data_IF_709302471067
#
_entry.id   IF_709302471067
#
_cell.length_a   1.000
_cell.length_b   1.000
_cell.length_c   1.000
_cell.angle_alpha   90.00
_cell.angle_beta   90.00
_cell.angle_gamma   90.00
#
_symmetry.space_group_name_H-M   'P 1'
#
loop_
_entity.id
_entity.type
_entity.pdbx_description
1 polymer ?
#
# COMPACT_ATOMS: atom_id res chain seq x y z
N UNK A 1 -20.33 -11.36 -6.26
CA UNK A 1 -19.92 -13.21 -6.68
C UNK A 1 -18.34 -13.47 -5.68
N UNK A 2 -18.52 -14.89 -5.46
CA UNK A 2 -17.22 -15.66 -4.84
C UNK A 2 -15.56 -15.76 -5.70
N UNK A 3 -15.67 -15.49 -6.96
CA UNK A 3 -14.56 -15.66 -7.52
C UNK A 3 -13.87 -14.83 -8.01
N UNK A 4 -12.95 -14.43 -8.31
CA UNK A 4 -12.03 -13.54 -9.32
C UNK A 4 -10.66 -13.49 -9.68
N UNK A 5 -10.25 -12.68 -10.55
CA UNK A 5 -9.25 -12.96 -11.38
C UNK A 5 -8.53 -11.64 -11.63
N UNK A 6 -7.30 -11.45 -11.09
CA UNK A 6 -6.99 -9.84 -11.28
C UNK A 6 -6.46 -9.29 -12.43
N UNK A 7 -6.57 -9.95 -13.57
CA UNK A 7 -6.43 -9.58 -15.18
C UNK A 7 -7.82 -8.94 -15.57
N UNK A 8 -9.46 -9.65 -14.87
CA UNK A 8 -10.45 -8.85 -15.32
C UNK A 8 -11.17 -7.70 -14.65
N UNK A 9 -9.89 -7.62 -13.56
CA UNK A 9 -10.46 -6.06 -13.07
C UNK A 9 -9.85 -4.68 -13.42
N UNK A 10 -10.33 -3.81 -13.50
CA UNK A 10 -9.74 -2.33 -13.45
C UNK A 10 -8.74 -2.21 -12.72
N UNK A 11 -7.62 -1.39 -13.30
CA UNK A 11 -6.19 -1.52 -12.79
C UNK A 11 -6.44 0.49 -12.53
N UNK A 12 -6.48 0.58 -11.56
CA UNK A 12 -6.32 2.13 -11.89
C UNK A 12 -5.05 2.97 -10.45
N UNK A 13 -4.76 4.45 -10.27
CA UNK A 13 -4.48 4.45 -9.22
C UNK A 13 -4.84 4.49 -7.80
N UNK A 14 -4.14 3.79 -7.21
CA UNK A 14 -4.91 3.31 -5.70
C UNK A 14 -4.99 5.04 -4.64
N UNK A 15 -3.81 5.57 -4.60
CA UNK A 15 -3.46 6.54 -3.98
C UNK A 15 -2.77 7.66 -4.62
N UNK A 16 -3.22 8.68 -5.78
CA UNK A 16 -2.27 8.84 -6.54
C UNK A 16 -1.91 10.34 -6.21
N UNK A 17 -2.52 10.53 -4.57
CA UNK A 17 -2.13 11.84 -3.78
C UNK A 17 -0.37 11.89 -3.06
N UNK A 18 -0.37 10.69 -2.95
CA UNK A 18 0.80 10.09 -1.99
C UNK A 18 2.12 9.01 -2.98
N UNK A 19 0.93 8.80 -3.80
CA UNK A 19 1.67 7.00 -3.99
C UNK A 19 1.47 6.61 -5.69
N UNK A 20 2.58 6.58 -6.60
CA UNK A 20 2.37 6.27 -7.66
C UNK A 20 1.85 4.01 -7.86
N UNK A 21 1.21 3.62 -6.76
CA UNK A 21 0.81 2.51 -6.66
C UNK A 21 -0.33 2.74 -7.70
N UNK A 22 -0.50 1.35 -8.60
CA UNK A 22 -1.49 1.27 -9.14
C UNK A 22 -1.97 -0.14 -9.23
N UNK A 23 -3.15 -1.05 -9.10
CA UNK A 23 -3.70 -2.02 -9.66
C UNK A 23 -4.60 -2.19 -9.35
N UNK A 24 -5.12 -3.65 -9.86
CA UNK A 24 -7.11 -3.85 -8.80
C UNK A 24 -7.26 -4.15 -7.79
N UNK A 25 -8.06 -4.06 -7.30
CA UNK A 25 -8.58 -4.34 -5.68
C UNK A 25 -9.92 -4.66 -5.33
N UNK A 26 -10.14 -5.47 -4.89
CA UNK A 26 -11.71 -6.02 -4.18
C UNK A 26 -11.60 -5.69 -2.97
N UNK A 27 -12.99 -5.21 -2.72
CA UNK A 27 -13.37 -4.61 -0.94
C UNK A 27 -14.34 -6.00 -0.44
N UNK A 28 -14.38 -6.39 0.53
CA UNK A 28 -15.17 -7.11 0.96
C UNK A 28 -16.02 -6.09 2.35
N UNK A 29 -16.25 -6.96 3.05
CA UNK A 29 -17.33 -6.11 4.53
C UNK A 29 -16.23 -6.12 4.93
N UNK A 30 -15.14 -6.48 5.54
CA UNK A 30 -14.53 -6.15 6.61
C UNK A 30 -12.47 -5.67 6.18
N UNK A 31 -12.47 -6.81 5.29
CA UNK A 31 -11.06 -6.57 4.35
C UNK A 31 -11.18 -5.76 3.34
N UNK A 32 -10.03 -4.97 2.47
CA UNK A 32 -9.66 -5.03 1.10
C UNK A 32 -8.44 -5.56 0.96
N UNK A 33 -8.43 -6.10 -0.45
CA UNK A 33 -7.49 -6.85 -0.87
C UNK A 33 -6.50 -6.40 -2.24
N UNK A 34 -5.84 -6.01 -2.80
CA UNK A 34 -5.76 -5.67 -4.09
C UNK A 34 -4.33 -5.77 -4.35
N UNK A 35 -3.86 -6.05 -5.83
CA UNK A 35 -2.41 -6.34 -6.30
C UNK A 35 -2.10 -5.19 -6.67
N UNK A 36 -1.07 -4.73 -5.89
CA UNK A 36 -0.19 -3.49 -6.27
C UNK A 36 0.82 -4.15 -7.10
N UNK A 37 0.71 -2.85 -8.12
CA UNK A 37 2.07 -2.54 -9.07
C UNK A 37 2.65 -1.20 -8.94
N UNK A 38 3.96 -1.26 -8.66
CA UNK A 38 4.75 0.48 -8.52
C UNK A 38 6.21 0.28 -9.43
N UNK A 39 5.90 1.55 -10.15
CA UNK A 39 7.27 1.48 -11.17
C UNK A 39 8.53 1.79 -10.29
N UNK A 40 9.84 1.46 -10.82
CA UNK A 40 10.92 1.71 -9.86
C UNK A 40 11.21 3.00 -9.94
N UNK A 41 12.11 3.20 -8.78
CA UNK A 41 12.76 4.30 -8.15
C UNK A 41 11.35 5.44 -7.94
N UNK A 42 10.03 4.87 -7.87
CA UNK A 42 9.35 5.87 -7.32
C UNK A 42 8.71 5.57 -5.84
N UNK A 43 7.44 6.47 -5.35
CA UNK A 43 7.65 6.33 -3.76
C UNK A 43 5.77 6.49 -3.43
N UNK A 44 6.18 5.74 -2.69
CA UNK A 44 4.89 6.10 -1.63
C UNK A 44 5.05 6.85 -0.21
N UNK A 45 4.84 8.01 -0.25
CA UNK A 45 5.27 8.92 0.74
C UNK A 45 4.60 8.48 2.21
N UNK A 46 5.48 8.93 3.21
CA UNK A 46 4.88 8.73 4.28
C UNK A 46 3.68 8.66 4.97
N UNK A 47 2.82 8.17 5.34
CA UNK A 47 1.18 8.57 5.68
C UNK A 47 0.91 8.06 7.08
N UNK A 48 -0.61 7.68 7.32
CA UNK A 48 -1.11 7.20 8.44
C UNK A 48 -2.48 6.96 8.04
N UNK A 49 -3.00 5.92 8.48
CA UNK A 49 -4.42 5.78 8.59
C UNK A 49 -5.23 4.64 9.25
N UNK A 50 -5.83 4.52 9.70
CA UNK A 50 -7.00 3.95 10.89
C UNK A 50 -6.64 2.61 10.96
N UNK A 51 -6.88 2.19 9.34
CA UNK A 51 -6.39 0.88 8.65
C UNK A 51 -5.31 -0.31 8.92
N UNK A 52 -5.48 -1.49 9.32
CA UNK A 52 -4.77 -2.47 9.46
C UNK A 52 -3.72 -2.52 8.34
N UNK A 53 -2.77 -2.42 8.34
CA UNK A 53 -2.55 -2.88 6.33
C UNK A 53 -1.26 -4.00 6.18
N UNK A 54 -1.14 -5.40 5.44
CA UNK A 54 -0.34 -5.82 5.15
C UNK A 54 0.62 -5.82 3.80
N UNK A 55 1.82 -5.90 3.74
CA UNK A 55 1.97 -6.13 2.52
C UNK A 55 2.78 -7.29 2.15
N UNK A 56 2.47 -8.51 0.91
CA UNK A 56 2.75 -9.17 0.82
C UNK A 56 3.90 -8.97 -0.08
N UNK A 57 5.35 -8.78 -0.28
CA UNK A 57 5.70 -9.11 -1.45
C UNK A 57 6.08 -9.86 -2.40
N UNK A 58 5.51 -9.91 -3.71
CA UNK A 58 5.79 -10.77 -4.40
C UNK A 58 7.18 -11.15 -5.93
N UNK A 59 7.48 -9.15 -6.10
CA UNK A 59 8.62 -9.31 -7.31
C UNK A 59 9.02 -8.08 -6.68
N UNK A 60 10.14 -7.72 -6.77
CA UNK A 60 10.96 -6.55 -6.58
C UNK A 60 11.64 -6.17 -5.38
N UNK A 61 11.61 -5.11 -5.26
CA UNK A 61 12.61 -4.84 -3.70
C UNK A 61 12.01 -3.07 -3.20
N UNK A 62 11.66 -3.23 -1.97
CA UNK A 62 11.51 -1.97 -1.68
C UNK A 62 12.41 -1.51 -0.27
N UNK A 63 12.53 -0.12 -0.03
CA UNK A 63 12.55 0.44 1.15
C UNK A 63 11.96 0.76 2.12
N UNK A 64 10.67 0.12 3.24
CA UNK A 64 9.80 0.39 3.69
C UNK A 64 10.39 1.21 5.23
N UNK A 65 9.32 2.16 5.67
CA UNK A 65 9.65 2.64 6.94
C UNK A 65 8.37 3.08 7.17
N UNK A 66 8.42 1.82 8.74
CA UNK A 66 7.27 1.62 9.42
C UNK A 66 7.83 2.50 11.20
N UNK A 67 6.73 3.16 11.37
CA UNK A 67 7.06 3.72 12.98
C UNK A 67 8.37 4.01 13.30
N UNK A 68 9.21 4.98 12.04
CA UNK A 68 10.49 4.78 12.24
C UNK A 68 11.54 3.39 12.12
N UNK A 69 10.84 2.55 11.84
CA UNK A 69 11.68 1.45 11.98
C UNK A 69 11.49 1.08 10.04
N UNK A 70 13.04 1.31 9.40
CA UNK A 70 13.33 1.30 8.28
C UNK A 70 14.14 -0.50 7.73
N UNK A 71 13.66 -1.02 6.94
CA UNK A 71 14.44 -2.05 6.18
C UNK A 71 13.91 -2.36 4.79
N UNK A 72 14.88 -3.28 4.22
CA UNK A 72 14.64 -3.19 2.45
C UNK A 72 14.00 -4.72 2.68
N UNK A 73 12.91 -4.78 1.60
CA UNK A 73 12.52 -6.02 1.50
C UNK A 73 12.14 -6.70 0.45
N UNK A 74 12.16 -7.76 -0.08
CA UNK A 74 12.12 -8.46 -1.62
C UNK A 74 10.86 -9.74 -1.16
N UNK A 75 10.77 -10.28 -2.05
CA UNK A 75 10.05 -11.06 -2.59
C UNK A 75 9.99 -12.01 -1.17
N UNK A 76 8.53 -12.65 -0.35
CA UNK A 76 8.25 -13.54 0.00
C UNK A 76 8.42 -13.23 1.93
N UNK A 77 8.68 -11.78 1.47
CA UNK A 77 9.04 -10.93 2.81
C UNK A 77 7.69 -10.02 2.84
N UNK A 78 7.07 -9.57 4.09
CA UNK A 78 5.89 -9.15 4.63
C UNK A 78 6.23 -8.02 5.50
N UNK A 79 5.48 -7.02 4.99
CA UNK A 79 6.04 -5.62 5.92
C UNK A 79 4.30 -5.76 7.22
N UNK A 80 3.86 -5.33 8.27
CA UNK A 80 3.07 -5.14 8.80
C UNK A 80 2.97 -3.60 9.39
N UNK A 81 1.78 -2.91 8.85
CA UNK A 81 2.05 -1.27 9.22
C UNK A 81 0.66 -1.55 9.91
N UNK A 82 0.70 -0.74 11.32
CA UNK A 82 -0.56 -1.04 12.51
C UNK A 82 -1.40 0.00 12.03
N UNK A 83 -2.81 0.18 12.60
CA UNK A 83 -3.33 1.04 12.76
C UNK A 83 -2.59 2.61 13.43
N UNK A 84 -2.97 3.59 12.40
CA UNK A 84 -2.61 4.81 12.66
C UNK A 84 -0.56 4.99 12.84
N UNK A 85 -0.32 4.21 12.23
CA UNK A 85 1.25 3.98 12.90
C UNK A 85 2.27 4.82 11.09
N UNK A 86 2.73 6.05 11.04
CA UNK A 86 3.09 6.34 9.68
C UNK A 86 3.96 4.89 8.92
N UNK A 87 3.60 5.53 7.83
CA UNK A 87 5.04 4.52 6.97
C UNK A 87 4.45 4.99 5.81
N UNK A 88 5.28 4.57 4.93
CA UNK A 88 5.67 4.66 3.37
C UNK A 88 6.98 4.02 3.14
N UNK A 89 7.16 4.18 1.52
CA UNK A 89 8.10 3.21 1.02
C UNK A 89 9.07 3.83 -0.22
N UNK A 90 9.92 3.51 -0.45
CA UNK A 90 11.22 3.67 -1.57
C UNK A 90 11.49 2.90 -2.35
N UNK A 91 10.68 2.73 -3.64
CA UNK A 91 10.76 1.46 -4.45
C UNK A 91 12.35 1.65 -4.82
N UNK A 92 12.61 0.48 -5.08
CA UNK A 92 14.23 0.44 -5.48
C UNK A 92 14.20 0.27 -7.29
N UNK A 93 15.31 -0.29 -7.58
CA UNK A 93 15.53 -0.03 -9.59
C UNK A 93 14.65 -1.07 -10.34
N UNK A 94 14.60 -2.30 -9.13
CA UNK A 94 13.43 -2.68 -10.13
C UNK A 94 11.70 -3.19 -10.09
N UNK A 95 10.52 -3.30 -10.73
CA UNK A 95 9.43 -2.90 -10.92
C UNK A 95 9.04 -3.82 -9.56
N UNK A 96 7.93 -2.77 -8.74
CA UNK A 96 7.44 -4.20 -7.15
C UNK A 96 6.13 -4.10 -7.50
N UNK A 97 6.07 -5.82 -6.89
CA UNK A 97 4.58 -6.17 -7.24
C UNK A 97 4.28 -6.96 -5.37
N UNK A 98 3.12 -6.45 -5.56
CA UNK A 98 2.91 -6.69 -3.98
C UNK A 98 1.43 -7.29 -3.77
N UNK A 99 0.97 -7.99 -2.79
CA UNK A 99 -0.69 -8.23 -2.23
C UNK A 99 -0.46 -7.27 -1.31
N UNK A 100 -1.50 -6.27 -1.11
CA UNK A 100 -1.82 -5.33 -0.17
C UNK A 100 -3.40 -6.46 0.59
N UNK A 101 -3.20 -6.04 1.88
CA UNK A 101 -4.69 -6.24 2.44
C UNK A 101 -4.85 -5.36 3.33
N UNK A 102 -5.53 -5.05 3.69
CA UNK A 102 -5.99 -3.63 4.35
C UNK A 102 -7.37 -3.99 5.34
N UNK A 103 -7.28 -3.17 6.59
CA UNK A 103 -8.75 -3.65 7.14
C UNK A 103 -9.60 -2.98 6.67
N UNK A 104 -11.19 -2.60 6.40
CA UNK A 104 -11.92 -1.72 6.08
C UNK A 104 -12.29 -0.92 7.52
N UNK A 105 -12.28 0.13 7.39
CA UNK A 105 -12.40 1.14 8.58
C UNK A 105 -13.60 2.21 8.05
N UNK A 106 -15.56 2.14 9.07
CA UNK A 106 -16.31 2.79 8.42
C UNK A 106 -16.30 4.01 8.68
N UNK A 107 -16.73 4.75 7.69
CA UNK A 107 -16.44 6.39 7.31
C UNK A 107 -14.96 6.76 7.49
N UNK A 108 -14.13 6.29 7.17
CA UNK A 108 -12.99 6.42 7.04
C UNK A 108 -12.96 6.13 4.98
N UNK A 109 -12.13 7.04 4.66
CA UNK A 109 -11.25 6.83 2.82
C UNK A 109 -10.12 7.37 2.70
N UNK A 110 -9.64 6.97 2.14
CA UNK A 110 -8.36 7.39 1.63
C UNK A 110 -7.95 9.55 1.14
N UNK A 111 -8.94 10.05 1.15
CA UNK A 111 -8.78 11.23 1.53
C UNK A 111 -8.53 11.99 2.62
N UNK A 112 -8.87 10.73 3.71
CA UNK A 112 -9.04 11.33 5.36
C UNK A 112 -7.09 10.80 5.56
N UNK A 113 -6.52 10.22 4.95
CA UNK A 113 -4.65 9.97 5.01
C UNK A 113 -4.22 11.40 5.64
N UNK A 114 -3.20 11.06 6.72
CA UNK A 114 -2.60 12.27 6.43
C UNK A 114 -1.07 11.97 6.53
N UNK A 115 -0.06 12.52 5.38
CA UNK A 115 0.90 12.10 4.94
C UNK A 115 2.04 13.54 5.60
N UNK A 116 3.33 13.15 5.60
CA UNK A 116 4.22 13.94 6.52
C UNK A 116 4.34 15.31 5.85
N UNK A 117 4.16 15.72 4.79
CA UNK A 117 4.21 16.91 3.94
C UNK A 117 2.87 18.44 4.38
N UNK A 118 1.36 17.34 5.03
CA UNK A 118 0.41 18.11 4.91
C UNK A 118 0.35 18.49 6.60
N UNK A 119 0.99 17.62 7.49
CA UNK A 119 1.23 17.70 8.53
C UNK A 119 1.91 18.95 9.28
N UNK A 120 2.92 19.19 8.15
CA UNK A 120 3.75 20.74 8.38
C UNK A 120 2.88 21.71 8.39
N UNK A 121 1.80 22.00 8.07
CA UNK A 121 1.06 22.84 7.92
C UNK A 121 0.11 23.26 8.85
#
# INVERSE_FOLDING_TARGET
MAFYKWSDLDADLITPKYSTAFGPSIQGEQIDVGYFTFPPNTQAKTHAHPNEQFIIVLKGRGKWTVGGEEKILGPGEVVCAPPNVPHGLEVLDEELHAINCKSIVPGWSVKHAKWEKETEE
#
